data_IF_300589869502
#
_entry.id   IF_300589869502
#
_cell.length_a   1.000
_cell.length_b   1.000
_cell.length_c   1.000
_cell.angle_alpha   90.00
_cell.angle_beta   90.00
_cell.angle_gamma   90.00
#
_symmetry.space_group_name_H-M   'P 1'
#
loop_
_entity.id
_entity.type
_entity.pdbx_description
1 polymer ?
#
# COMPACT_ATOMS: atom_id res chain seq x y z
N UNK A 1 -21.95 24.55 -0.61
CA UNK A 1 -21.89 24.76 -2.29
C UNK A 1 -21.29 23.88 -2.69
N UNK A 2 -19.51 23.76 -2.36
CA UNK A 2 -18.71 23.28 -2.71
C UNK A 2 -18.84 21.57 -2.68
N UNK A 3 -19.25 21.09 -1.80
CA UNK A 3 -19.77 19.97 -1.88
C UNK A 3 -20.84 19.21 -2.17
N UNK A 4 -21.62 19.99 -3.25
CA UNK A 4 -22.91 19.19 -3.79
C UNK A 4 -21.97 19.44 -5.55
N UNK A 5 -21.31 20.74 -5.68
CA UNK A 5 -20.85 20.39 -6.64
C UNK A 5 -19.76 19.42 -6.73
N UNK A 6 -18.89 18.92 -5.72
CA UNK A 6 -18.50 17.84 -5.97
C UNK A 6 -18.87 16.31 -6.04
N UNK A 7 -20.18 16.55 -5.24
CA UNK A 7 -20.86 15.41 -5.51
C UNK A 7 -21.50 14.93 -7.16
N UNK A 8 -21.50 15.84 -7.99
CA UNK A 8 -22.36 15.63 -9.35
C UNK A 8 -21.60 14.17 -9.86
N UNK A 9 -22.44 13.30 -10.28
CA UNK A 9 -22.21 12.37 -11.00
C UNK A 9 -21.53 11.15 -9.74
N UNK A 10 -20.85 11.61 -8.50
CA UNK A 10 -20.81 10.32 -7.79
C UNK A 10 -21.58 9.95 -7.42
N UNK A 11 -21.81 8.91 -6.60
CA UNK A 11 -22.19 8.02 -5.49
C UNK A 11 -21.96 8.64 -3.98
N UNK A 12 -22.38 9.06 -3.42
CA UNK A 12 -22.65 9.49 -2.40
C UNK A 12 -23.26 9.23 -0.97
N UNK A 13 -22.95 8.59 0.12
CA UNK A 13 -23.35 8.30 1.24
C UNK A 13 -23.39 9.05 2.36
N UNK A 14 -24.27 8.87 2.93
CA UNK A 14 -24.56 10.01 4.44
C UNK A 14 -23.90 8.45 5.36
N UNK A 15 -23.18 8.76 6.67
CA UNK A 15 -23.09 7.78 7.76
C UNK A 15 -23.59 8.68 8.76
N UNK A 16 -24.21 7.62 9.43
CA UNK A 16 -25.08 7.90 10.78
C UNK A 16 -24.63 6.89 12.07
N UNK A 17 -23.45 7.71 13.13
CA UNK A 17 -22.78 7.48 13.64
C UNK A 17 -22.14 5.59 13.32
N UNK A 18 -22.66 4.45 13.60
CA UNK A 18 -22.37 3.58 13.02
C UNK A 18 -22.61 2.93 11.79
N UNK A 19 -23.57 3.22 11.26
CA UNK A 19 -24.30 2.57 10.32
C UNK A 19 -24.26 3.30 8.76
N UNK A 20 -23.62 2.87 7.86
CA UNK A 20 -24.18 3.89 6.24
C UNK A 20 -25.65 3.76 6.28
N UNK A 21 -25.55 4.97 5.02
CA UNK A 21 -27.22 5.16 4.65
C UNK A 21 -27.07 4.17 3.44
N UNK A 22 -27.99 4.24 2.70
CA UNK A 22 -28.57 3.00 1.65
C UNK A 22 -27.62 3.93 0.40
N UNK A 23 -27.48 2.46 -0.18
CA UNK A 23 -26.73 2.48 -2.17
C UNK A 23 -27.09 2.40 -2.59
N UNK A 24 -27.33 2.70 -4.30
CA UNK A 24 -26.47 4.03 -4.12
C UNK A 24 -27.25 4.97 -3.91
N UNK A 25 -26.76 6.59 -3.17
CA UNK A 25 -27.87 7.42 -3.61
C UNK A 25 -26.61 8.83 -3.90
N UNK A 26 -27.06 10.06 -3.56
CA UNK A 26 -26.85 11.10 -4.62
C UNK A 26 -27.30 12.52 -3.44
N UNK A 27 -26.12 13.32 -3.97
CA UNK A 27 -26.36 14.80 -3.19
C UNK A 27 -26.63 15.77 -4.57
N UNK A 28 -27.80 16.47 -5.11
CA UNK A 28 -28.32 17.43 -5.57
C UNK A 28 -28.24 18.37 -5.46
N UNK A 29 -28.53 18.87 -3.85
CA UNK A 29 -29.17 20.47 -3.22
C UNK A 29 -28.50 20.68 -2.25
N UNK A 30 -28.37 21.47 -2.04
CA UNK A 30 -27.79 22.27 -0.48
C UNK A 30 -29.05 21.68 1.01
N UNK A 31 -30.04 21.52 0.40
CA UNK A 31 -31.15 20.74 1.42
C UNK A 31 -30.57 19.27 1.50
N UNK A 32 -30.62 19.03 0.54
CA UNK A 32 -30.02 17.43 0.99
C UNK A 32 -29.50 17.15 1.89
N UNK A 33 -28.10 17.59 2.11
CA UNK A 33 -26.91 17.89 2.60
C UNK A 33 -27.51 18.30 4.72
N UNK A 34 -28.48 19.16 4.18
CA UNK A 34 -29.40 19.96 6.13
C UNK A 34 -30.04 18.82 6.56
N UNK A 35 -30.98 18.31 5.09
CA UNK A 35 -31.92 17.24 5.51
C UNK A 35 -31.14 15.55 6.02
N UNK A 36 -30.33 15.19 5.48
CA UNK A 36 -29.31 14.46 5.96
C UNK A 36 -28.86 14.73 7.54
N UNK A 37 -28.49 15.48 7.61
CA UNK A 37 -27.67 16.06 9.09
C UNK A 37 -28.96 16.15 10.05
N UNK A 38 -29.89 16.90 9.59
CA UNK A 38 -30.95 17.05 10.44
C UNK A 38 -31.77 15.57 10.98
N UNK A 39 -31.48 14.49 10.20
CA UNK A 39 -31.84 13.04 10.25
C UNK A 39 -30.77 12.61 11.42
N UNK A 40 -29.49 12.66 11.56
CA UNK A 40 -28.20 12.49 12.05
C UNK A 40 -26.82 12.54 11.90
N UNK A 41 -26.90 11.72 10.38
CA UNK A 41 -25.81 12.21 9.61
C UNK A 41 -24.55 13.10 10.35
N UNK A 42 -23.28 12.47 10.59
CA UNK A 42 -22.45 12.76 10.98
C UNK A 42 -21.47 12.93 10.33
N UNK A 43 -21.19 12.37 8.76
CA UNK A 43 -20.18 12.31 7.81
C UNK A 43 -21.12 11.65 6.96
N UNK A 44 -20.11 12.42 5.73
CA UNK A 44 -20.67 12.12 3.92
C UNK A 44 -19.38 11.14 3.33
N UNK A 45 -19.50 10.33 2.56
CA UNK A 45 -18.47 9.46 1.58
C UNK A 45 -19.32 9.53 0.22
N UNK A 46 -18.09 9.64 -0.41
CA UNK A 46 -18.12 9.80 -1.83
C UNK A 46 -17.57 8.68 -2.83
N UNK A 47 -17.71 7.99 -3.87
CA UNK A 47 -16.93 7.90 -4.51
C UNK A 47 -15.98 8.39 -5.32
N UNK A 48 -14.66 7.91 -5.40
CA UNK A 48 -13.71 8.71 -6.28
C UNK A 48 -13.81 7.85 -8.18
N UNK A 49 -14.63 7.13 -8.57
CA UNK A 49 -15.51 6.97 -9.42
C UNK A 49 -16.76 7.71 -9.52
N UNK A 50 -16.54 8.62 -11.00
CA UNK A 50 -17.85 9.31 -11.70
C UNK A 50 -18.73 8.21 -12.61
N UNK A 51 -19.54 8.21 -12.45
CA UNK A 51 -21.00 7.43 -12.94
C UNK A 51 -22.12 8.29 -14.13
N UNK A 52 -22.02 7.27 -15.38
CA UNK A 52 -23.18 8.22 -15.98
C UNK A 52 -24.44 8.33 -15.39
N UNK A 53 -25.29 7.38 -14.81
CA UNK A 53 -25.73 7.18 -14.02
C UNK A 53 -25.56 6.62 -12.56
N UNK A 54 -26.01 7.58 -11.56
CA UNK A 54 -25.38 6.92 -9.81
C UNK A 54 -26.46 5.93 -9.29
N UNK A 55 -27.80 6.16 -9.67
CA UNK A 55 -28.64 5.46 -9.11
C UNK A 55 -29.22 4.20 -9.90
N UNK A 56 -28.82 4.01 -11.19
CA UNK A 56 -28.40 2.48 -12.35
C UNK A 56 -27.65 1.68 -11.29
N UNK A 57 -26.75 1.83 -10.76
CA UNK A 57 -25.48 1.17 -9.85
C UNK A 57 -26.12 0.61 -8.44
N UNK A 58 -25.37 -0.80 -8.80
CA UNK A 58 -26.50 -1.95 -7.40
C UNK A 58 -24.92 -2.88 -7.22
N UNK A 59 -25.28 -3.24 -6.49
CA UNK A 59 -24.64 -4.42 -5.64
C UNK A 59 -24.00 -5.60 -6.81
N UNK A 60 -25.32 -6.07 -7.66
CA UNK A 60 -24.91 -7.27 -8.14
C UNK A 60 -24.31 -7.07 -9.64
N UNK A 61 -24.09 -5.75 -9.92
CA UNK A 61 -23.30 -5.33 -11.33
C UNK A 61 -22.08 -6.56 -11.37
N UNK A 62 -21.83 -6.90 -12.24
CA UNK A 62 -20.11 -7.27 -12.88
C UNK A 62 -19.19 -6.25 -13.16
N UNK A 63 -18.01 -6.43 -13.17
CA UNK A 63 -16.96 -5.48 -13.38
C UNK A 63 -17.42 -4.92 -14.60
N UNK A 64 -17.48 -5.78 -15.63
CA UNK A 64 -17.63 -5.17 -16.98
C UNK A 64 -18.61 -3.91 -16.97
N UNK A 65 -19.75 -4.44 -16.24
CA UNK A 65 -21.22 -3.45 -16.63
C UNK A 65 -20.82 -2.23 -15.67
N UNK A 66 -20.44 -2.74 -14.60
CA UNK A 66 -19.47 -1.15 -14.10
C UNK A 66 -18.39 -0.74 -14.94
N UNK A 67 -18.01 -1.03 -15.68
CA UNK A 67 -16.86 0.14 -16.76
C UNK A 67 -17.94 0.42 -17.42
N UNK A 68 -19.00 -0.27 -17.56
CA UNK A 68 -19.90 0.76 -18.43
C UNK A 68 -20.79 2.15 -18.36
N UNK A 69 -20.98 1.77 -16.90
CA UNK A 69 -21.84 2.58 -16.07
C UNK A 69 -20.78 4.22 -15.66
N UNK A 70 -19.34 3.88 -15.65
CA UNK A 70 -18.27 4.56 -15.17
C UNK A 70 -18.13 5.97 -16.75
N UNK A 71 -18.06 6.89 -16.35
CA UNK A 71 -17.48 8.07 -16.99
C UNK A 71 -16.44 8.19 -16.76
N UNK A 72 -15.64 7.92 -15.64
CA UNK A 72 -14.25 8.76 -15.37
C UNK A 72 -14.07 8.30 -13.78
N UNK A 73 -12.94 8.58 -14.05
CA UNK A 73 -12.32 8.41 -12.23
C UNK A 73 -11.50 9.16 -11.68
N UNK A 74 -11.27 9.50 -10.36
CA UNK A 74 -9.99 10.23 -9.88
C UNK A 74 -9.21 9.76 -9.32
N UNK A 75 -7.72 9.95 -9.28
CA UNK A 75 -6.64 9.27 -8.56
C UNK A 75 -6.89 9.52 -7.22
N UNK A 76 -7.69 8.55 -6.56
CA UNK A 76 -7.53 8.88 -4.29
C UNK A 76 -6.32 8.53 -4.25
N UNK A 77 -5.29 9.28 -3.90
CA UNK A 77 -4.24 8.53 -2.78
C UNK A 77 -4.46 8.63 -1.34
N UNK A 78 -4.67 7.48 -0.81
CA UNK A 78 -5.19 7.16 1.04
C UNK A 78 -4.20 6.95 1.50
N UNK A 79 -3.48 7.80 2.35
CA UNK A 79 -2.34 7.97 3.53
C UNK A 79 -2.45 7.56 4.68
N UNK A 80 -2.78 6.16 5.32
CA UNK A 80 -3.23 6.11 6.56
C UNK A 80 -1.64 5.39 7.04
N UNK A 81 -0.83 6.10 8.25
CA UNK A 81 -0.57 5.86 9.16
C UNK A 81 -0.78 5.63 10.96
N UNK A 82 0.26 4.95 11.68
CA UNK A 82 -0.39 5.51 13.28
C UNK A 82 0.14 6.27 13.61
N UNK A 83 1.18 6.76 13.06
CA UNK A 83 1.19 8.47 13.33
C UNK A 83 0.85 9.48 12.94
N UNK A 84 0.42 10.53 12.98
CA UNK A 84 0.23 11.58 11.58
C UNK A 84 1.15 12.15 11.64
N UNK A 85 2.10 12.41 11.92
CA UNK A 85 3.77 12.98 11.38
C UNK A 85 4.23 12.06 10.29
N UNK A 86 3.88 10.69 10.28
CA UNK A 86 4.75 9.76 9.63
C UNK A 86 3.78 10.11 7.88
N UNK A 87 2.08 10.57 8.18
CA UNK A 87 1.19 10.61 7.04
C UNK A 87 1.56 12.05 6.83
N UNK A 88 2.24 13.03 7.48
CA UNK A 88 2.54 14.35 6.47
C UNK A 88 3.86 13.93 6.28
N UNK A 89 4.36 13.40 6.12
CA UNK A 89 5.97 13.33 5.26
C UNK A 89 5.98 12.74 3.88
N UNK A 90 5.12 11.73 4.37
CA UNK A 90 4.13 10.67 2.94
C UNK A 90 3.70 11.50 2.07
N UNK A 91 2.31 12.48 2.95
CA UNK A 91 1.65 13.51 1.89
C UNK A 91 2.59 14.76 1.33
N UNK A 92 3.80 14.99 1.93
CA UNK A 92 4.15 16.09 1.53
C UNK A 92 5.43 15.59 0.19
N UNK A 93 6.28 14.02 0.31
CA UNK A 93 6.96 13.42 -0.71
C UNK A 93 5.87 13.12 -2.10
N UNK A 94 4.78 12.66 -1.85
CA UNK A 94 4.03 12.07 -3.19
C UNK A 94 3.80 13.34 -3.53
N UNK A 95 3.57 14.97 -2.85
CA UNK A 95 3.09 15.81 -3.24
C UNK A 95 4.81 16.12 -4.41
N UNK A 96 5.51 16.50 -3.80
CA UNK A 96 6.68 16.29 -4.27
C UNK A 96 6.87 15.68 -5.60
N UNK A 97 6.61 14.08 -5.76
CA UNK A 97 6.62 13.07 -6.59
C UNK A 97 5.40 13.56 -8.02
N UNK A 98 4.18 13.95 -7.43
CA UNK A 98 3.28 14.44 -8.39
C UNK A 98 3.88 15.82 -9.42
N UNK A 99 4.61 16.87 -8.31
CA UNK A 99 5.01 18.12 -9.06
C UNK A 99 6.09 17.84 -10.43
N UNK A 100 7.12 16.82 -9.48
CA UNK A 100 8.08 16.54 -10.35
C UNK A 100 7.70 15.97 -11.68
N UNK A 101 6.36 15.16 -12.11
CA UNK A 101 5.93 14.81 -13.15
C UNK A 101 4.86 15.38 -13.49
N UNK A 102 4.87 17.01 -13.25
CA UNK A 102 4.03 17.95 -13.83
C UNK A 102 2.85 17.98 -13.36
N UNK A 103 2.08 17.32 -12.52
CA UNK A 103 1.54 17.41 -12.14
C UNK A 103 0.45 18.48 -10.64
N UNK A 104 0.06 19.43 -11.10
CA UNK A 104 0.22 20.74 -10.47
C UNK A 104 -0.92 20.97 -9.83
N UNK A 105 -2.26 20.31 -9.93
CA UNK A 105 -3.40 20.29 -9.33
C UNK A 105 -3.90 19.15 -8.19
N UNK A 106 -3.65 19.40 -7.02
CA UNK A 106 -3.25 17.87 -6.42
C UNK A 106 -4.39 18.55 -5.07
N UNK A 107 -5.90 17.82 -5.05
CA UNK A 107 -6.60 18.34 -3.60
C UNK A 107 -5.86 17.36 -2.73
N UNK A 108 -6.10 17.98 -1.32
CA UNK A 108 -5.14 17.68 -0.28
C UNK A 108 -6.47 18.12 1.17
N UNK A 109 -6.12 16.74 2.22
CA UNK A 109 -7.02 17.22 3.07
C UNK A 109 -6.90 16.03 4.27
N UNK A 110 -6.71 16.82 4.88
CA UNK A 110 -7.07 15.14 6.47
C UNK A 110 -8.02 14.31 6.65
N UNK A 111 -8.18 13.44 6.78
CA UNK A 111 -8.78 12.06 6.25
C UNK A 111 -9.83 12.25 7.65
N UNK A 112 -9.52 13.05 9.08
CA UNK A 112 -10.19 12.97 10.00
C UNK A 112 -9.54 12.29 11.42
N UNK A 113 -8.42 11.38 11.14
CA UNK A 113 -8.22 10.58 12.06
C UNK A 113 -6.29 11.27 12.15
N UNK A 114 -5.96 10.10 11.48
CA UNK A 114 -4.18 10.07 11.43
C UNK A 114 -3.73 10.25 9.81
N UNK A 115 -4.88 10.24 9.07
CA UNK A 115 -4.08 10.07 7.34
C UNK A 115 -4.37 11.44 6.49
N UNK A 116 -3.76 11.54 5.34
CA UNK A 116 -4.20 12.41 4.59
C UNK A 116 -4.95 11.60 3.06
N UNK A 117 -5.96 12.01 2.59
CA UNK A 117 -6.29 12.08 1.35
C UNK A 117 -5.66 13.05 0.34
N UNK A 118 -5.17 12.79 -0.85
CA UNK A 118 -4.63 13.34 -1.92
C UNK A 118 -5.74 13.02 -3.27
N UNK A 119 -5.82 13.92 -3.94
CA UNK A 119 -6.24 13.94 -5.26
C UNK A 119 -6.11 14.44 -6.32
N UNK A 120 -5.92 13.57 -7.56
CA UNK A 120 -6.10 14.03 -8.75
C UNK A 120 -6.86 14.19 -9.71
N UNK A 121 -7.73 15.28 -10.31
CA UNK A 121 -8.97 15.25 -10.96
C UNK A 121 -8.71 13.99 -12.24
N UNK A 122 -9.72 13.48 -12.55
CA UNK A 122 -9.25 12.54 -13.81
C UNK A 122 -9.64 13.32 -15.14
N UNK A 123 -9.51 14.61 -14.84
CA UNK A 123 -9.73 15.55 -16.34
C UNK A 123 -7.70 15.78 -16.63
N UNK A 124 -7.31 15.23 -15.54
CA UNK A 124 -5.69 14.97 -15.70
C UNK A 124 -5.54 14.22 -16.27
N UNK A 125 -5.76 13.00 -16.68
CA UNK A 125 -5.53 12.12 -17.47
C UNK A 125 -5.91 11.78 -19.12
N UNK A 126 -5.14 11.15 -19.74
CA UNK A 126 -5.41 11.44 -20.54
C UNK A 126 -7.02 10.43 -21.30
N UNK A 127 -7.78 11.02 -22.10
CA UNK A 127 -9.15 10.08 -22.46
C UNK A 127 -8.83 8.33 -22.99
N UNK A 128 -7.41 8.29 -23.57
CA UNK A 128 -7.35 7.09 -23.65
C UNK A 128 -5.66 6.89 -23.73
N UNK A 129 -5.02 5.60 -23.67
CA UNK A 129 -3.29 5.57 -23.47
C UNK A 129 -3.52 4.11 -24.19
N UNK A 130 -2.49 3.84 -25.18
CA UNK A 130 -2.35 2.72 -25.74
C UNK A 130 -3.75 1.84 -26.00
N UNK A 131 -4.48 2.19 -26.82
CA UNK A 131 -6.21 1.98 -27.05
C UNK A 131 -6.55 1.60 -26.01
N UNK A 132 -6.28 1.58 -24.63
CA UNK A 132 -7.06 1.55 -23.66
C UNK A 132 -8.02 2.85 -23.04
N UNK A 133 -9.11 3.27 -22.86
CA UNK A 133 -9.85 4.06 -22.54
C UNK A 133 -10.21 4.18 -20.91
N UNK A 134 -9.61 5.43 -20.45
CA UNK A 134 -9.31 5.85 -18.97
C UNK A 134 -10.60 5.44 -18.11
N UNK A 135 -11.67 4.91 -18.32
CA UNK A 135 -13.21 4.87 -18.05
C UNK A 135 -12.64 3.00 -17.83
N UNK A 136 -12.01 2.19 -18.48
CA UNK A 136 -11.78 1.24 -18.29
C UNK A 136 -10.59 0.68 -17.65
N UNK A 137 -9.85 1.82 -17.30
CA UNK A 137 -8.41 1.53 -16.87
C UNK A 137 -8.69 1.33 -15.11
N UNK A 138 -9.93 1.45 -14.52
CA UNK A 138 -9.85 1.35 -13.19
C UNK A 138 -9.91 -0.15 -13.10
N UNK A 139 -9.82 -0.69 -11.81
CA UNK A 139 -9.28 -0.22 -11.03
C UNK A 139 -7.16 -0.07 -10.91
N UNK A 140 -6.84 -0.76 -12.27
CA UNK A 140 -5.05 -1.03 -12.54
C UNK A 140 -4.56 0.45 -12.72
N UNK A 141 -4.92 1.39 -13.59
CA UNK A 141 -3.95 2.40 -13.45
C UNK A 141 -3.80 3.29 -12.16
N UNK A 142 -4.66 3.49 -11.40
CA UNK A 142 -4.64 3.98 -10.26
C UNK A 142 -4.05 3.27 -9.36
N UNK A 143 -3.96 1.92 -9.02
CA UNK A 143 -3.29 0.94 -8.31
C UNK A 143 -1.49 1.33 -8.86
N UNK A 144 -1.28 1.13 -10.43
CA UNK A 144 -0.22 1.09 -10.53
C UNK A 144 0.86 2.48 -10.24
N UNK A 145 -0.35 3.53 -10.75
CA UNK A 145 0.04 4.74 -10.05
C UNK A 145 0.68 4.97 -8.58
N UNK A 146 -0.46 4.66 -8.05
CA UNK A 146 -0.11 4.51 -6.44
C UNK A 146 1.30 3.53 -5.93
N UNK A 147 1.55 2.23 -6.84
CA UNK A 147 2.69 1.55 -6.36
C UNK A 147 3.39 2.37 -6.61
N UNK A 148 4.13 2.83 -8.28
CA UNK A 148 4.81 3.68 -8.42
C UNK A 148 5.50 4.67 -7.46
N UNK A 149 4.50 5.99 -7.01
CA UNK A 149 4.54 6.69 -6.20
C UNK A 149 5.14 6.04 -4.86
N UNK A 150 4.63 5.12 -4.26
CA UNK A 150 5.08 4.66 -3.15
C UNK A 150 6.74 4.36 -3.32
N UNK A 151 6.79 3.23 -4.18
CA UNK A 151 8.29 2.69 -4.69
C UNK A 151 8.69 4.25 -4.84
N UNK A 152 8.70 5.53 -6.12
CA UNK A 152 9.18 6.65 -5.85
C UNK A 152 9.83 7.27 -4.77
N UNK A 153 9.09 7.63 -3.45
CA UNK A 153 9.08 8.03 -2.27
C UNK A 153 9.91 7.23 -1.36
N UNK A 154 10.16 6.19 -1.09
CA UNK A 154 10.33 4.57 -0.11
C UNK A 154 11.46 5.21 0.66
N UNK A 155 13.09 5.62 -0.20
CA UNK A 155 14.01 6.04 0.50
C UNK A 155 14.12 7.56 1.01
N UNK A 156 13.73 8.83 0.50
CA UNK A 156 13.65 9.38 1.26
C UNK A 156 12.56 9.77 2.68
N UNK A 157 11.48 8.68 2.09
CA UNK A 157 10.66 8.76 3.54
C UNK A 157 10.52 8.01 4.89
N UNK A 158 11.71 6.74 4.72
CA UNK A 158 12.44 5.85 5.51
C UNK A 158 13.50 7.28 6.04
N UNK A 159 14.28 7.64 5.22
CA UNK A 159 15.26 8.71 6.08
C UNK A 159 14.60 9.59 7.03
N UNK A 160 13.49 10.53 6.52
CA UNK A 160 12.89 11.33 6.92
C UNK A 160 12.18 11.05 8.18
N UNK A 161 11.54 9.56 8.25
CA UNK A 161 10.46 9.12 9.41
C UNK A 161 11.06 8.37 10.21
N UNK A 162 12.67 8.06 10.15
CA UNK A 162 13.77 6.96 10.79
C UNK A 162 13.93 8.00 12.07
N UNK A 163 14.31 9.52 12.32
CA UNK A 163 14.66 10.31 13.37
C UNK A 163 13.02 10.05 14.20
N UNK A 164 11.64 9.98 13.80
CA UNK A 164 10.85 10.41 14.57
C UNK A 164 10.34 8.87 15.17
N UNK A 165 11.30 7.91 14.95
CA UNK A 165 10.96 6.56 15.64
C UNK A 165 10.83 6.20 17.00
N UNK A 166 10.60 5.96 17.94
CA UNK A 166 10.82 5.32 19.15
C UNK A 166 12.09 4.50 18.69
N UNK A 167 12.79 4.12 20.12
CA UNK A 167 13.77 2.88 20.01
C UNK A 167 12.91 1.72 19.70
N UNK A 168 13.04 0.55 19.27
CA UNK A 168 12.78 -0.43 18.88
C UNK A 168 12.40 -0.75 20.15
N UNK A 169 12.85 -0.99 21.15
CA UNK A 169 12.27 -1.71 22.28
C UNK A 169 11.17 -1.24 22.85
N UNK A 170 10.81 -0.19 22.58
CA UNK A 170 9.66 0.78 22.55
C UNK A 170 8.16 0.37 21.65
N UNK A 171 8.79 0.18 20.68
CA UNK A 171 8.09 -0.02 19.52
C UNK A 171 7.56 -1.50 19.43
N UNK A 172 8.58 -2.58 20.02
CA UNK A 172 8.20 -4.30 21.11
C UNK A 172 7.06 -3.95 21.56
N UNK A 173 7.14 -3.33 22.66
CA UNK A 173 6.53 -3.43 24.06
C UNK A 173 4.56 -2.84 23.38
N UNK A 174 5.09 -1.59 22.37
CA UNK A 174 3.39 -1.12 22.05
C UNK A 174 2.70 -1.54 21.47
N UNK A 175 3.08 -2.99 20.64
CA UNK A 175 2.84 -3.31 19.27
C UNK A 175 2.85 -5.19 19.42
N UNK A 176 3.18 -5.28 21.08
CA UNK A 176 3.13 -6.65 21.67
C UNK A 176 3.58 -7.49 20.61
N UNK A 177 4.92 -7.29 19.30
CA UNK A 177 5.91 -8.11 18.53
C UNK A 177 7.13 -7.90 19.05
N UNK A 178 7.60 -8.91 19.06
CA UNK A 178 9.21 -9.18 19.05
C UNK A 178 10.11 -8.29 17.57
N UNK A 179 11.74 -7.80 17.88
CA UNK A 179 12.20 -7.43 16.97
C UNK A 179 12.41 -7.88 15.43
N UNK A 180 12.46 -9.11 15.57
CA UNK A 180 12.11 -9.90 14.31
C UNK A 180 10.88 -10.02 13.78
N UNK A 181 9.63 -9.58 14.01
CA UNK A 181 8.14 -9.33 13.76
C UNK A 181 8.25 -7.76 13.49
N UNK A 182 9.37 -7.17 13.08
CA UNK A 182 9.08 -5.72 13.51
C UNK A 182 10.01 -5.08 12.42
N UNK A 183 11.06 -5.95 12.14
CA UNK A 183 12.44 -5.33 10.84
C UNK A 183 12.04 -6.87 10.17
N UNK A 184 12.08 -5.85 8.47
CA UNK A 184 12.40 -6.89 7.36
C UNK A 184 13.36 -6.44 6.20
N UNK A 185 13.71 -7.48 5.69
CA UNK A 185 14.74 -7.51 4.77
C UNK A 185 14.31 -6.52 3.58
N UNK A 186 15.11 -5.84 2.94
CA UNK A 186 14.36 -4.61 1.88
C UNK A 186 15.59 -5.31 0.99
N UNK A 187 14.93 -5.19 -0.29
CA UNK A 187 15.60 -5.86 -1.70
C UNK A 187 16.24 -4.00 -2.22
N UNK A 188 17.73 -4.09 -2.10
CA UNK A 188 18.23 -3.27 -2.50
C UNK A 188 17.90 -2.73 -4.13
N UNK A 189 17.37 -2.90 -4.88
CA UNK A 189 17.16 -2.58 -6.48
C UNK A 189 16.01 -2.36 -6.55
N UNK A 190 14.83 -2.79 -5.40
CA UNK A 190 13.34 -1.79 -6.15
C UNK A 190 13.05 -1.58 -4.66
N UNK A 191 13.55 -1.60 -3.20
CA UNK A 191 12.97 -1.04 -2.44
C UNK A 191 11.86 -1.83 -1.65
N UNK A 192 11.14 -3.34 -2.02
CA UNK A 192 10.03 -3.90 -1.38
C UNK A 192 10.97 -4.94 -0.47
N UNK A 193 10.08 -5.35 0.37
CA UNK A 193 9.76 -6.31 1.36
C UNK A 193 10.64 -7.60 0.48
N UNK A 194 11.63 -7.97 1.21
CA UNK A 194 12.21 -9.49 0.52
C UNK A 194 12.14 -10.65 1.59
N UNK A 195 11.76 -11.93 1.19
CA UNK A 195 11.08 -13.07 1.82
C UNK A 195 13.01 -13.04 2.33
N UNK A 196 13.09 -14.71 3.70
CA UNK A 196 13.99 -14.37 4.09
C UNK A 196 14.05 -16.09 3.77
N UNK A 197 14.87 -16.71 3.52
CA UNK A 197 15.17 -18.47 3.56
C UNK A 197 16.06 -19.13 4.16
N UNK A 198 16.06 -20.06 4.28
CA UNK A 198 17.44 -20.81 4.43
C UNK A 198 18.00 -21.41 3.64
N UNK A 199 19.61 -21.55 3.91
CA UNK A 199 20.16 -22.51 2.76
C UNK A 199 20.55 -23.20 3.45
N UNK A 200 20.58 -24.69 3.38
CA UNK A 200 21.49 -25.91 4.13
C UNK A 200 22.41 -26.27 3.21
N UNK A 201 23.56 -26.36 4.30
CA UNK A 201 24.76 -27.04 3.47
C UNK A 201 25.07 -28.40 3.92
N UNK A 202 25.10 -29.84 2.88
CA UNK A 202 25.38 -31.24 3.53
C UNK A 202 26.72 -31.34 3.06
N UNK A 203 27.62 -31.87 3.70
CA UNK A 203 28.90 -32.83 3.08
C UNK A 203 29.20 -34.27 3.36
N UNK A 204 29.32 -35.52 2.19
CA UNK A 204 29.71 -36.39 2.44
C UNK A 204 30.29 -36.74 3.26
N UNK A 205 30.51 -37.72 4.25
CA UNK A 205 32.11 -38.33 5.19
C UNK A 205 32.66 -39.14 3.89
N UNK A 206 32.05 -39.78 3.26
CA UNK A 206 33.54 -40.70 2.72
C UNK A 206 33.73 -40.08 1.36
N UNK A 207 33.15 -38.95 0.61
CA UNK A 207 33.62 -38.26 -0.94
C UNK A 207 34.22 -36.83 -0.85
N UNK A 208 33.35 -36.46 0.20
CA UNK A 208 33.45 -34.71 0.85
C UNK A 208 32.31 -34.17 -0.40
N UNK A 209 32.03 -34.71 -1.45
CA UNK A 209 30.81 -33.93 -1.93
C UNK A 209 29.72 -32.92 -1.23
N UNK A 210 29.52 -32.09 -1.53
CA UNK A 210 29.07 -31.14 -1.20
C UNK A 210 27.98 -30.58 -1.68
N UNK A 211 26.54 -30.47 -0.90
CA UNK A 211 25.33 -30.11 -1.69
C UNK A 211 24.57 -29.16 -0.82
N UNK A 212 24.05 -28.18 -1.54
CA UNK A 212 22.71 -27.26 -0.72
C UNK A 212 21.54 -27.40 -1.08
N UNK A 213 20.36 -27.34 -0.32
CA UNK A 213 19.27 -27.01 -0.36
C UNK A 213 19.24 -25.56 0.19
N UNK A 214 17.79 -25.32 -0.55
CA UNK A 214 16.99 -24.35 -0.45
C UNK A 214 15.73 -24.28 0.66
N UNK A 215 15.10 -24.00 2.07
CA UNK A 215 14.15 -23.99 2.48
C UNK A 215 13.41 -25.35 2.62
N UNK A 216 14.45 -26.21 3.04
CA UNK A 216 14.19 -27.72 3.30
C UNK A 216 14.13 -28.19 4.83
N UNK A 217 13.06 -28.50 5.10
CA UNK A 217 12.89 -28.84 6.94
C UNK A 217 14.11 -30.00 7.09
N UNK A 218 15.15 -29.90 8.06
CA UNK A 218 16.25 -30.85 8.29
C UNK A 218 15.05 -32.07 8.57
N UNK A 219 15.43 -32.85 7.68
CA UNK A 219 15.01 -34.75 7.84
C UNK A 219 15.88 -35.33 8.63
N UNK A 220 14.99 -36.16 9.56
CA UNK A 220 15.69 -36.80 10.43
C UNK A 220 16.01 -38.22 9.74
N UNK A 221 16.19 -38.42 8.76
CA UNK A 221 16.78 -39.44 7.68
C UNK A 221 17.86 -39.07 6.63
N UNK A 222 18.90 -39.80 7.04
CA UNK A 222 20.09 -40.12 6.52
C UNK A 222 19.71 -39.99 5.21
N UNK A 223 20.43 -38.84 4.29
CA UNK A 223 20.28 -38.33 2.80
C UNK A 223 21.45 -39.18 2.42
N UNK A 224 21.20 -40.05 1.46
CA UNK A 224 22.35 -40.96 0.66
C UNK A 224 23.02 -39.71 -0.05
N UNK A 225 24.55 -40.28 -0.33
CA UNK A 225 25.30 -39.57 -1.16
C UNK A 225 25.32 -39.76 -3.00
N UNK A 226 24.75 -38.46 -3.83
CA UNK A 226 24.92 -38.80 -5.26
C UNK A 226 25.78 -39.42 -5.84
N UNK A 227 27.28 -39.56 -5.21
CA UNK A 227 28.74 -39.00 -5.68
C UNK A 227 28.91 -41.52 -5.14
N UNK A 228 28.91 -41.58 -3.79
CA UNK A 228 29.13 -42.74 -3.49
C UNK A 228 27.98 -43.01 -2.69
N UNK A 229 28.66 -44.43 -1.99
CA UNK A 229 27.99 -44.54 -1.22
C UNK A 229 27.18 -44.74 -0.07
N UNK A 230 28.15 -43.52 0.63
CA UNK A 230 28.21 -42.73 1.85
C UNK A 230 27.15 -41.87 2.35
N UNK A 231 26.35 -41.11 2.92
CA UNK A 231 25.88 -40.43 3.78
C UNK A 231 26.06 -38.65 3.50
N UNK A 232 25.12 -37.94 3.65
CA UNK A 232 25.33 -36.81 3.43
C UNK A 232 25.40 -36.22 5.38
N UNK A 233 26.08 -35.44 5.85
CA UNK A 233 25.84 -34.71 7.37
C UNK A 233 25.53 -33.51 7.09
N UNK A 234 24.89 -33.07 7.93
CA UNK A 234 24.96 -31.19 8.05
C UNK A 234 25.67 -30.60 8.54
N UNK A 235 26.12 -29.50 7.53
CA UNK A 235 27.73 -28.96 8.02
C UNK A 235 27.28 -27.48 8.46
N UNK A 236 26.34 -26.80 7.73
CA UNK A 236 25.89 -25.30 8.11
C UNK A 236 24.38 -24.71 7.31
N UNK A 237 23.94 -23.98 8.53
CA UNK A 237 22.69 -23.22 7.67
C UNK A 237 22.99 -21.76 7.83
N UNK A 238 22.18 -21.05 6.83
CA UNK A 238 23.05 -19.59 6.29
C UNK A 238 21.63 -19.14 6.00
N UNK A 239 20.82 -18.16 6.53
CA UNK A 239 20.03 -17.21 5.76
C UNK A 239 20.35 -16.51 4.52
N UNK A 240 19.29 -16.42 3.67
CA UNK A 240 19.80 -15.63 2.54
C UNK A 240 17.91 -14.49 2.55
N UNK A 241 18.33 -13.54 1.83
CA UNK A 241 16.99 -12.89 1.31
C UNK A 241 16.79 -13.04 0.07
N UNK A 242 15.50 -12.84 -0.02
CA UNK A 242 15.22 -13.03 -1.82
C UNK A 242 13.78 -12.00 -2.34
N UNK A 243 13.80 -11.39 -3.08
CA UNK A 243 12.87 -10.30 -3.70
C UNK A 243 12.28 -10.89 -5.02
N UNK A 244 11.02 -11.39 -4.71
CA UNK A 244 9.86 -12.03 -5.26
C UNK A 244 10.00 -11.33 -6.90
N UNK A 245 10.03 -9.86 -6.54
CA UNK A 245 9.45 -9.01 -7.98
C UNK A 245 10.58 -9.04 -8.49
N UNK A 246 11.96 -8.17 -8.35
CA UNK A 246 13.15 -8.38 -9.34
C UNK A 246 13.94 -9.73 -9.37
N UNK A 247 13.51 -10.55 -8.37
CA UNK A 247 14.16 -11.63 -8.39
C UNK A 247 15.79 -11.81 -7.84
N UNK A 248 16.01 -10.65 -7.75
CA UNK A 248 17.31 -10.58 -6.71
C UNK A 248 17.52 -11.30 -5.52
N UNK A 249 18.54 -11.80 -4.88
CA UNK A 249 18.95 -12.83 -3.45
C UNK A 249 20.40 -12.00 -3.15
N UNK A 250 20.54 -12.33 -1.66
CA UNK A 250 21.19 -12.15 -1.19
C UNK A 250 22.84 -13.19 -1.40
N UNK A 251 22.06 -14.35 -2.03
CA UNK A 251 22.89 -15.63 -2.40
C UNK A 251 22.38 -16.38 -3.50
N UNK A 252 23.83 -16.27 -4.67
CA UNK A 252 23.67 -17.09 -5.76
C UNK A 252 24.39 -18.32 -5.27
N UNK A 253 23.11 -19.83 -6.55
CA UNK A 253 23.31 -20.87 -6.51
C UNK A 253 24.51 -21.06 -7.65
N UNK A 254 25.60 -21.24 -7.34
CA UNK A 254 25.79 -21.36 -8.93
C UNK A 254 25.84 -22.86 -9.35
N UNK A 255 25.30 -22.56 -10.53
CA UNK A 255 24.99 -24.64 -11.37
C UNK A 255 26.47 -25.15 -11.29
N UNK A 256 27.53 -25.63 -10.54
CA UNK A 256 28.56 -26.56 -11.40
C UNK A 256 28.11 -27.25 -12.28
N UNK A 257 28.73 -27.37 -13.55
CA UNK A 257 28.41 -28.10 -14.67
C UNK A 257 28.52 -29.59 -14.78
N UNK A 258 27.29 -30.02 -15.41
CA UNK A 258 27.24 -31.50 -16.00
C UNK A 258 26.90 -32.76 -14.99
N UNK A 259 26.59 -32.33 -13.70
CA UNK A 259 26.35 -33.37 -12.47
C UNK A 259 24.42 -33.19 -12.70
N UNK A 260 23.88 -34.54 -12.52
CA UNK A 260 22.84 -34.29 -12.88
C UNK A 260 22.11 -34.49 -11.06
N UNK A 261 22.22 -32.91 -10.89
CA UNK A 261 21.23 -32.75 -9.20
C UNK A 261 19.70 -32.62 -10.07
N UNK A 262 18.89 -34.09 -8.92
CA UNK A 262 17.72 -33.99 -8.83
C UNK A 262 17.01 -32.72 -7.99
N UNK A 263 17.21 -31.34 -8.49
CA UNK A 263 15.83 -30.16 -8.05
C UNK A 263 14.79 -30.63 -7.86
N UNK A 264 13.98 -29.97 -6.36
CA UNK A 264 12.46 -29.96 -6.61
C UNK A 264 12.71 -28.90 -7.52
N UNK A 265 11.00 -28.96 -7.88
CA UNK A 265 10.12 -27.94 -8.56
C UNK A 265 10.17 -26.98 -8.12
N UNK A 266 10.70 -26.10 -7.25
CA UNK A 266 11.33 -25.57 -6.62
C UNK A 266 12.42 -24.38 -6.89
N UNK A 267 13.53 -25.41 -6.77
CA UNK A 267 15.11 -25.00 -7.48
C UNK A 267 15.08 -23.69 -8.54
N UNK A 268 14.02 -23.69 -9.32
CA UNK A 268 14.09 -23.50 -10.39
C UNK A 268 13.98 -21.62 -11.12
N UNK A 269 13.76 -21.08 -9.45
CA UNK A 269 13.75 -19.95 -9.45
C UNK A 269 15.69 -19.31 -9.23
N UNK A 270 16.01 -18.58 -10.83
CA UNK A 270 17.66 -18.06 -10.87
C UNK A 270 17.17 -17.19 -10.17
N UNK A 271 17.99 -16.51 -9.32
CA UNK A 271 18.22 -15.25 -8.85
C UNK A 271 18.47 -14.54 -10.39
N UNK A 272 17.74 -13.32 -10.92
CA UNK A 272 18.30 -12.68 -11.76
C UNK A 272 19.62 -11.93 -11.49
N UNK A 273 19.82 -11.29 -10.49
CA UNK A 273 20.99 -10.81 -9.99
C UNK A 273 21.39 -10.82 -7.96
N UNK A 274 22.93 -11.23 -7.92
CA UNK A 274 22.95 -11.42 -6.67
C UNK A 274 23.16 -9.62 -6.45
N UNK A 275 23.08 -9.94 -4.58
CA UNK A 275 23.38 -8.45 -4.49
C UNK A 275 23.60 -8.77 -2.75
N UNK A 276 24.87 -8.18 -1.93
CA UNK A 276 24.55 -8.57 -0.48
C UNK A 276 24.30 -6.99 0.44
N UNK A 277 23.65 -6.24 -0.32
CA UNK A 277 22.92 -5.00 -0.08
C UNK A 277 21.92 -5.18 0.21
N UNK A 278 21.45 -6.55 0.52
CA UNK A 278 19.93 -6.14 1.52
C UNK A 278 20.09 -5.36 2.56
N UNK A 279 18.99 -4.30 3.31
CA UNK A 279 19.32 -3.97 4.59
C UNK A 279 18.14 -4.45 5.20
N UNK A 280 18.19 -4.68 6.67
CA UNK A 280 16.86 -4.87 7.64
C UNK A 280 16.67 -3.28 7.97
N UNK A 281 15.21 -2.98 7.61
CA UNK A 281 14.64 -2.18 8.18
C UNK A 281 13.08 -1.72 9.02
N UNK A 282 12.84 -1.58 9.88
CA UNK A 282 11.74 -1.63 10.56
C UNK A 282 10.69 -1.75 9.64
N UNK A 283 9.89 -2.83 10.06
CA UNK A 283 8.93 -3.04 8.74
C UNK A 283 7.70 -1.98 8.21
N UNK A 284 7.52 -1.85 7.28
CA UNK A 284 6.42 -0.61 7.16
C UNK A 284 4.98 -0.94 7.70
N UNK A 285 4.77 -1.96 8.04
CA UNK A 285 3.36 -2.15 8.96
C UNK A 285 3.44 -1.61 10.13
N UNK A 286 4.71 -1.71 11.09
CA UNK A 286 4.94 -1.67 12.54
C UNK A 286 5.49 0.05 12.27
N UNK A 287 5.25 0.63 11.24
CA UNK A 287 5.31 2.52 10.87
C UNK A 287 4.34 2.44 10.87
N UNK A 288 3.05 1.79 10.36
CA UNK A 288 2.14 2.08 9.72
C UNK A 288 2.39 2.08 7.78
N UNK A 289 1.81 1.15 7.56
CA UNK A 289 2.16 1.13 6.36
C UNK A 289 1.64 2.19 5.12
N UNK A 290 2.37 2.94 4.86
CA UNK A 290 1.97 3.48 3.40
C UNK A 290 1.18 2.84 2.62
N UNK A 291 -0.39 2.85 3.04
CA UNK A 291 -1.25 2.17 2.68
C UNK A 291 -1.95 2.63 1.59
N UNK A 292 -1.06 2.82 0.19
CA UNK A 292 -2.74 3.85 -0.91
C UNK A 292 -3.18 3.07 -1.36
N UNK A 293 -3.62 1.94 -0.68
CA UNK A 293 -4.47 0.58 -1.30
C UNK A 293 -6.05 0.48 -1.26
N UNK A 294 -6.64 1.64 -1.11
CA UNK A 294 -8.06 1.61 -1.16
C UNK A 294 -8.69 2.25 -2.46
N UNK A 295 -8.15 1.78 -3.84
CA UNK A 295 -8.70 1.68 -4.90
C UNK A 295 -9.24 0.34 -5.37
N UNK A 296 -10.46 0.36 -5.10
CA UNK A 296 -11.39 -0.81 -5.43
C UNK A 296 -12.86 -0.14 -5.88
N UNK A 297 -13.58 -0.70 -6.86
CA UNK A 297 -14.94 -0.67 -7.02
C UNK A 297 -15.71 -0.15 -6.56
N UNK A 298 -16.44 0.72 -6.05
CA UNK A 298 -17.17 1.49 -5.48
C UNK A 298 -16.84 1.82 -4.24
N UNK A 299 -15.86 1.98 -4.08
CA UNK A 299 -15.22 2.27 -2.71
C UNK A 299 -15.50 3.92 -2.78
N UNK A 300 -15.75 4.13 -1.19
CA UNK A 300 -15.95 5.47 -1.00
C UNK A 300 -15.42 6.11 -0.07
N UNK A 301 -14.45 7.41 0.13
CA UNK A 301 -13.76 8.20 0.81
C UNK A 301 -14.38 9.28 1.45
N UNK A 302 -13.86 9.53 2.77
CA UNK A 302 -14.71 10.31 3.52
C UNK A 302 -15.02 12.15 2.75
N UNK A 303 -15.69 12.55 2.82
CA UNK A 303 -15.93 14.10 2.17
C UNK A 303 -15.46 14.98 2.67
N UNK A 304 -14.63 16.32 2.08
CA UNK A 304 -14.14 17.15 3.61
C UNK A 304 -15.46 17.28 4.07
N UNK A 305 -14.76 18.28 5.47
CA UNK A 305 -15.98 18.64 6.51
C UNK A 305 -16.91 17.32 7.02
N UNK A 306 -16.65 16.34 6.73
CA UNK A 306 -16.93 15.75 7.68
C UNK A 306 -16.88 15.00 9.07
N UNK A 307 -17.38 14.82 10.28
CA UNK A 307 -16.83 14.01 11.11
C UNK A 307 -16.58 13.18 11.11
N UNK A 308 -15.06 12.46 11.34
CA UNK A 308 -14.69 11.32 11.85
C UNK A 308 -15.01 10.41 13.01
N UNK A 309 -15.99 9.16 12.74
CA UNK A 309 -16.53 8.50 13.69
C UNK A 309 -16.01 7.90 15.31
N UNK A 310 -14.71 7.72 15.05
CA UNK A 310 -13.60 7.50 16.27
C UNK A 310 -13.22 8.62 17.02
N UNK A 311 -12.92 9.67 16.08
CA UNK A 311 -12.17 11.25 16.82
C UNK A 311 -12.99 12.10 16.80
N UNK A 312 -14.42 12.09 16.30
CA UNK A 312 -14.99 13.45 15.85
C UNK A 312 -14.61 14.90 15.47
N UNK A 313 -12.84 14.18 14.63
CA UNK A 313 -12.40 15.58 14.25
C UNK A 313 -12.76 15.81 12.55
N UNK A 314 -12.82 17.19 12.25
CA UNK A 314 -13.19 16.77 10.74
C UNK A 314 -12.32 16.55 9.79
N UNK A 315 -12.63 16.59 8.35
CA UNK A 315 -12.22 16.06 7.35
C UNK A 315 -11.41 17.59 6.71
N UNK A 316 -10.06 17.89 6.76
CA UNK A 316 -10.07 19.36 6.62
C UNK A 316 -9.51 19.44 5.47
N UNK A 317 -9.94 20.53 4.35
CA UNK A 317 -9.03 19.92 3.21
C UNK A 317 -7.93 21.58 3.38
N UNK A 318 -6.65 21.15 2.72
CA UNK A 318 -5.38 22.08 3.42
C UNK A 318 -4.87 22.06 2.17
N UNK A 319 -3.96 23.34 2.01
CA UNK A 319 -2.89 23.47 0.96
C UNK A 319 -1.80 22.83 1.08
N UNK A 320 -0.51 22.60 0.61
CA UNK A 320 0.38 22.29 0.73
C UNK A 320 1.32 22.67 1.81
N UNK A 321 1.17 24.02 1.93
CA UNK A 321 1.61 24.90 2.98
C UNK A 321 1.75 24.87 4.49
N UNK A 322 -0.30 24.57 4.54
CA UNK A 322 -0.78 24.44 5.73
C UNK A 322 -0.48 22.95 6.30
N UNK A 323 -0.55 22.23 5.33
CA UNK A 323 0.02 20.70 5.60
C UNK A 323 1.36 20.51 6.63
N UNK A 324 2.28 21.55 6.10
CA UNK A 324 3.90 21.56 7.18
C UNK A 324 3.37 21.97 8.66
N UNK A 325 2.47 22.99 8.88
CA UNK A 325 2.20 23.28 9.97
C UNK A 325 0.88 23.07 10.86
N UNK A 326 0.46 21.77 9.69
CA UNK A 326 -1.16 21.13 10.86
C UNK A 326 -0.91 20.51 11.73
N UNK A 327 -2.04 20.46 12.56
CA UNK A 327 -1.84 19.31 13.83
C UNK A 327 -3.42 19.16 14.09
N UNK A 328 -3.54 18.28 14.65
CA UNK A 328 -4.68 17.35 14.75
C UNK A 328 -5.89 18.27 15.52
N UNK A 329 -5.12 19.53 16.13
CA UNK A 329 -5.82 20.13 16.85
C UNK A 329 -6.55 21.10 16.08
N UNK A 330 -5.95 21.51 14.51
CA UNK A 330 -6.61 22.39 14.02
C UNK A 330 -7.69 21.39 13.04
N UNK A 331 -7.95 20.27 13.12
CA UNK A 331 -9.22 19.80 13.09
C UNK A 331 -10.94 19.65 14.07
N UNK A 332 -10.56 20.03 15.04
CA UNK A 332 -11.29 20.37 15.63
C UNK A 332 -12.94 21.28 15.50
N UNK A 333 -13.95 20.44 14.91
CA UNK A 333 -14.60 21.07 14.29
C UNK A 333 -15.73 22.21 14.49
N UNK A 334 -15.16 22.85 15.97
CA UNK A 334 -15.79 24.03 16.61
C UNK A 334 -14.81 25.01 16.32
N UNK A 335 -13.68 24.69 15.76
CA UNK A 335 -12.54 25.39 14.88
C UNK A 335 -12.42 25.62 13.75
N UNK A 336 -12.65 24.64 13.17
CA UNK A 336 -12.75 24.53 10.92
C UNK A 336 -13.42 25.79 11.06
N UNK A 337 -12.69 26.86 10.11
CA UNK A 337 -13.77 27.72 9.25
C UNK A 337 -14.01 27.25 7.94
N UNK A 338 -15.07 27.43 7.44
CA UNK A 338 -15.21 26.50 5.72
C UNK A 338 -15.33 27.96 5.04
#
# INVERSE_FOLDING_TARGET
>A
EALVKFAVGREVVPRYFEQFGKRPDILQYKSDVMALVNRGATSFHASEEVWRDVLAINADMTQEELGEQRASWDLLIDIDSRFFDCSRIAGQLILEALENHGVKNVGLKFSGSKGLHLMVSGIAFPKEYEGVKMQAAFPEWPRAICAYLIHSIRKAYNERVAPLMPPIEVLEKRMQKTKEELVQAVCPRCGRASEKGEITTYVCDDCGTVITRKDVKQSERAVRCITCPGTFRFEKSEEYFYCLVCKTSSFEVEQEGSGKVTYTKEARLRAAQVSDEFSEEIAGEALGSLDLVLVAPRHLFRMPYSLHEKTALASVVLTKKELALFTLRDANPLKVQI
#
